data_IF_963214996646
#
_entry.id   IF_963214996646
#
_cell.length_a   1.000
_cell.length_b   1.000
_cell.length_c   1.000
_cell.angle_alpha   90.00
_cell.angle_beta   90.00
_cell.angle_gamma   90.00
#
_symmetry.space_group_name_H-M   'P 1'
#
loop_
_entity.id
_entity.type
_entity.pdbx_description
1 polymer ?
#
# COMPACT_ATOMS: atom_id res chain seq x y z
N UNK A 1 2.06 -11.33 26.67
CA UNK A 1 2.52 -11.82 24.95
C UNK A 1 2.91 -12.90 25.07
N UNK A 2 2.49 -13.87 24.57
CA UNK A 2 3.28 -15.01 24.09
C UNK A 2 3.71 -15.44 23.15
N UNK A 3 5.13 -15.71 23.36
CA UNK A 3 6.39 -16.52 22.51
C UNK A 3 5.54 -16.75 21.31
N UNK A 4 4.44 -17.75 20.73
CA UNK A 4 4.08 -18.02 19.54
C UNK A 4 3.79 -16.93 18.79
N UNK A 5 3.31 -15.32 18.86
CA UNK A 5 2.95 -14.23 18.21
C UNK A 5 3.90 -13.60 18.10
N UNK A 6 5.11 -13.74 18.78
CA UNK A 6 6.11 -12.67 18.86
C UNK A 6 7.26 -12.67 17.52
N UNK A 7 7.55 -11.77 16.30
CA UNK A 7 7.38 -10.27 17.26
C UNK A 7 6.55 -9.28 17.34
N UNK A 8 5.21 -10.10 16.77
CA UNK A 8 3.90 -9.46 16.22
C UNK A 8 2.87 -9.78 18.24
N UNK A 9 2.03 -8.82 17.99
CA UNK A 9 0.97 -8.50 19.22
C UNK A 9 0.11 -9.88 19.11
N UNK A 10 -0.55 -10.13 17.80
CA UNK A 10 -1.46 -11.68 17.43
C UNK A 10 -1.12 -11.45 16.44
N UNK A 11 -2.47 -13.08 16.00
CA UNK A 11 -2.41 -13.62 14.89
C UNK A 11 -2.85 -12.70 13.57
N UNK A 12 -3.69 -11.55 14.22
CA UNK A 12 -4.19 -10.57 12.83
C UNK A 12 -2.84 -9.24 13.04
N UNK A 13 -2.42 -8.99 13.96
CA UNK A 13 -0.79 -8.70 13.50
C UNK A 13 -0.27 -8.47 12.70
N UNK A 14 0.33 -10.34 12.59
CA UNK A 14 0.94 -11.07 11.43
C UNK A 14 0.30 -11.16 10.01
N UNK A 15 -0.72 -10.85 9.73
CA UNK A 15 -1.60 -11.20 8.49
C UNK A 15 -1.41 -9.80 7.88
N UNK A 16 -1.49 -9.31 9.17
CA UNK A 16 -1.99 -7.35 8.08
C UNK A 16 -0.51 -7.57 7.67
N UNK A 17 0.55 -7.70 8.54
CA UNK A 17 1.63 -7.18 7.69
C UNK A 17 2.37 -8.04 6.51
N UNK A 18 2.04 -9.41 6.08
CA UNK A 18 1.96 -10.02 4.91
C UNK A 18 1.28 -9.27 4.37
N UNK A 19 -0.14 -9.02 4.62
CA UNK A 19 -0.73 -8.17 3.26
C UNK A 19 -0.46 -7.56 2.22
N UNK A 20 0.32 -6.49 4.23
CA UNK A 20 1.21 -5.02 3.29
C UNK A 20 2.38 -5.53 2.21
N UNK A 21 3.29 -6.51 2.68
CA UNK A 21 4.31 -6.87 1.72
C UNK A 21 3.63 -7.72 0.42
N UNK A 22 2.37 -8.47 0.30
CA UNK A 22 1.68 -9.11 -0.82
C UNK A 22 1.34 -7.39 -1.75
N UNK A 23 0.85 -6.64 -0.62
CA UNK A 23 0.36 -5.45 -1.79
C UNK A 23 1.36 -4.28 -2.35
N UNK A 24 2.42 -4.68 -2.53
CA UNK A 24 3.90 -4.28 -2.67
C UNK A 24 3.96 -2.50 -1.89
N UNK A 25 2.45 -2.75 -0.45
CA UNK A 25 3.19 -0.71 0.31
C UNK A 25 4.60 -1.06 1.15
N UNK A 26 5.28 -2.22 1.25
CA UNK A 26 6.49 -2.01 1.73
C UNK A 26 7.06 -2.65 0.34
N UNK A 27 7.85 -1.34 -0.08
CA UNK A 27 8.99 -1.56 -1.12
C UNK A 27 10.04 -0.77 -0.71
N UNK A 28 11.67 -1.71 -1.25
CA UNK A 28 12.49 -0.97 -1.06
C UNK A 28 12.78 0.20 -2.00
N UNK A 29 13.04 1.45 -1.88
CA UNK A 29 13.72 2.09 -3.14
C UNK A 29 14.96 1.84 -3.28
N UNK A 30 14.61 1.63 -4.80
CA UNK A 30 16.12 1.30 -6.01
C UNK A 30 16.93 2.56 -5.32
N UNK A 31 18.52 2.76 -5.48
CA UNK A 31 18.91 3.45 -5.89
C UNK A 31 18.93 3.62 -7.56
N UNK A 32 18.45 4.27 -8.38
CA UNK A 32 18.69 4.56 -9.53
C UNK A 32 20.22 3.94 -10.04
N UNK A 33 20.85 2.95 -10.40
CA UNK A 33 22.05 3.21 -10.96
C UNK A 33 21.85 4.45 -12.03
N UNK A 34 23.15 5.20 -11.76
CA UNK A 34 22.80 6.44 -12.71
C UNK A 34 23.12 6.19 -14.36
N UNK A 35 21.80 6.18 -15.02
CA UNK A 35 21.65 5.60 -16.48
C UNK A 35 20.61 5.05 -17.16
N UNK A 36 19.33 4.69 -15.89
CA UNK A 36 18.18 4.36 -16.52
C UNK A 36 17.21 5.19 -16.43
N UNK A 37 16.87 6.19 -17.11
CA UNK A 37 15.61 6.90 -17.43
C UNK A 37 14.41 6.35 -17.50
N UNK A 38 13.46 6.35 -16.03
CA UNK A 38 12.20 5.50 -16.58
C UNK A 38 11.13 5.70 -15.03
N UNK A 39 10.81 6.66 -15.10
CA UNK A 39 9.89 7.17 -13.89
C UNK A 39 8.74 7.17 -14.48
N UNK A 40 7.27 6.10 -14.05
CA UNK A 40 6.19 6.41 -13.94
C UNK A 40 5.82 7.02 -12.63
N UNK A 41 5.53 8.28 -12.27
CA UNK A 41 4.33 8.68 -10.98
C UNK A 41 2.95 8.39 -11.50
N UNK A 42 2.41 8.95 -10.64
CA UNK A 42 1.28 8.47 -9.87
C UNK A 42 0.12 7.62 -9.97
N UNK A 43 -0.22 6.43 -9.32
CA UNK A 43 -1.44 5.97 -9.62
C UNK A 43 -2.57 6.89 -8.94
N UNK A 44 -3.14 7.87 -9.00
CA UNK A 44 -4.05 8.43 -8.49
C UNK A 44 -5.45 8.60 -9.93
N UNK A 45 -6.27 7.64 -9.67
CA UNK A 45 -7.70 8.16 -10.47
C UNK A 45 -8.02 8.93 -10.29
N UNK A 46 -8.54 10.49 -11.06
CA UNK A 46 -9.37 10.79 -10.91
C UNK A 46 -10.49 10.95 -11.49
N UNK A 47 -11.74 10.53 -10.37
CA UNK A 47 -12.49 11.10 -11.96
C UNK A 47 -13.70 11.43 -10.82
N UNK A 48 -13.90 12.77 -10.57
CA UNK A 48 -15.14 13.76 -10.12
C UNK A 48 -16.05 14.16 -11.29
N UNK A 49 -16.95 13.07 -11.80
CA UNK A 49 -18.09 13.56 -12.56
C UNK A 49 -19.30 14.05 -11.45
N UNK A 50 -19.13 15.09 -10.93
CA UNK A 50 -20.64 15.83 -10.63
C UNK A 50 -22.03 15.21 -10.17
N UNK A 51 -22.03 16.20 -9.44
CA UNK A 51 -23.59 16.49 -8.58
C UNK A 51 -24.36 16.19 -9.50
N UNK A 52 -25.43 15.35 -8.59
CA UNK A 52 -27.03 16.03 -8.27
C UNK A 52 -27.17 15.33 -7.17
N UNK A 53 -28.22 16.69 -6.47
CA UNK A 53 -28.66 15.65 -5.31
C UNK A 53 -30.24 15.30 -5.53
N UNK A 54 -30.57 14.83 -4.58
CA UNK A 54 -31.88 14.03 -4.33
C UNK A 54 -32.85 14.91 -4.86
N UNK A 55 -33.98 14.11 -5.55
CA UNK A 55 -35.22 15.03 -4.90
C UNK A 55 -36.69 13.76 -5.69
N UNK A 56 -37.36 12.97 -5.03
CA UNK A 56 -38.03 12.27 -5.24
C UNK A 56 -38.56 10.82 -6.24
#
# INVERSE_FOLDING_TARGET
>A
MSERWRPFCSERCKLLDLSRWLDGSYRIRGTEPAGSAGSPEPSAPQDEDKTDAADE
#
